data_IF_125105404489
#
_entry.id   IF_125105404489
#
_cell.length_a   1.000
_cell.length_b   1.000
_cell.length_c   1.000
_cell.angle_alpha   90.00
_cell.angle_beta   90.00
_cell.angle_gamma   90.00
#
_symmetry.space_group_name_H-M   'P 1'
#
loop_
_entity.id
_entity.type
_entity.pdbx_description
1 polymer ?
#
# COMPACT_ATOMS: atom_id res chain seq x y z
N UNK A 1 -7.36 18.66 -42.07
CA UNK A 1 -7.48 19.48 -41.06
C UNK A 1 -8.89 18.69 -40.05
N UNK A 2 -8.85 17.91 -39.47
CA UNK A 2 -9.13 16.94 -38.65
C UNK A 2 -9.57 17.15 -37.25
N UNK A 3 -10.86 18.24 -37.07
CA UNK A 3 -11.33 18.75 -35.35
C UNK A 3 -11.66 17.72 -34.44
N UNK A 4 -10.45 17.64 -33.35
CA UNK A 4 -10.48 16.29 -32.69
C UNK A 4 -11.86 16.60 -31.68
N UNK A 5 -12.81 16.23 -31.75
CA UNK A 5 -14.21 16.48 -30.50
C UNK A 5 -13.62 15.94 -29.52
N UNK A 6 -12.99 16.62 -28.45
CA UNK A 6 -13.67 15.85 -27.25
C UNK A 6 -14.65 15.62 -26.40
N UNK A 7 -15.21 14.77 -26.07
CA UNK A 7 -16.48 13.93 -25.12
C UNK A 7 -16.25 14.53 -23.55
N UNK A 8 -16.82 15.73 -23.10
CA UNK A 8 -16.79 15.80 -21.92
C UNK A 8 -18.41 14.96 -21.20
N UNK A 9 -18.44 13.98 -20.38
CA UNK A 9 -18.97 13.12 -19.91
C UNK A 9 -19.10 13.96 -18.15
N UNK A 10 -20.52 15.04 -18.43
CA UNK A 10 -20.92 15.36 -16.81
C UNK A 10 -21.74 14.44 -16.16
N UNK A 11 -21.16 13.78 -14.80
CA UNK A 11 -21.94 12.73 -13.95
C UNK A 11 -22.29 14.00 -13.19
N UNK A 12 -23.66 13.99 -13.11
CA UNK A 12 -24.78 14.55 -12.43
C UNK A 12 -25.11 13.42 -11.29
N UNK A 13 -24.58 13.74 -9.99
CA UNK A 13 -24.83 13.14 -8.84
C UNK A 13 -26.43 13.72 -8.18
N UNK A 14 -27.01 13.66 -8.33
CA UNK A 14 -28.41 13.51 -7.58
C UNK A 14 -28.71 13.32 -6.26
N UNK A 15 -28.94 14.18 -5.00
CA UNK A 15 -28.82 13.87 -3.77
C UNK A 15 -30.24 13.23 -2.97
N UNK A 16 -30.01 11.74 -2.78
CA UNK A 16 -31.13 10.91 -1.77
C UNK A 16 -31.63 11.76 -1.07
N UNK A 17 -32.85 11.43 -0.94
CA UNK A 17 -33.55 12.45 0.41
C UNK A 17 -33.20 11.31 1.93
N UNK A 18 -32.45 12.42 3.05
CA UNK A 18 -32.62 12.14 3.78
C UNK A 18 -33.68 11.43 4.71
N UNK A 19 -33.47 10.01 5.23
CA UNK A 19 -34.51 9.54 5.87
C UNK A 19 -34.54 9.74 7.62
N UNK A 20 -34.88 10.48 7.97
CA UNK A 20 -34.66 10.78 9.47
C UNK A 20 -35.72 9.48 10.01
N UNK A 21 -34.65 8.55 10.79
CA UNK A 21 -35.17 8.00 11.94
C UNK A 21 -34.03 7.25 12.74
N UNK A 22 -33.85 8.24 13.88
CA UNK A 22 -32.62 7.82 14.88
C UNK A 22 -33.62 6.51 15.49
N UNK A 23 -33.15 5.18 16.18
CA UNK A 23 -33.62 5.13 16.79
C UNK A 23 -32.19 4.46 18.18
N UNK A 24 -32.44 5.12 19.57
CA UNK A 24 -31.40 4.69 20.16
C UNK A 24 -31.24 3.89 20.53
N UNK A 25 -30.09 2.96 19.86
CA UNK A 25 -29.39 1.65 19.80
C UNK A 25 -28.66 1.69 21.08
N UNK A 26 -29.10 1.20 22.35
CA UNK A 26 -28.25 0.79 24.12
C UNK A 26 -27.09 0.18 23.41
N UNK A 27 -25.87 0.96 23.83
CA UNK A 27 -24.54 0.20 23.70
C UNK A 27 -24.09 -0.31 24.98
N UNK A 28 -24.41 -1.73 24.51
CA UNK A 28 -23.85 -3.39 25.10
C UNK A 28 -22.69 -3.78 23.66
N UNK A 29 -21.78 -2.48 23.81
CA UNK A 29 -20.44 -2.86 23.11
C UNK A 29 -19.69 -4.25 23.92
N UNK A 30 -19.46 -5.21 23.55
CA UNK A 30 -18.57 -6.25 24.30
C UNK A 30 -17.19 -5.23 24.60
N UNK A 31 -16.81 -5.68 26.15
CA UNK A 31 -15.78 -4.79 26.50
C UNK A 31 -15.04 -5.39 25.61
N UNK A 32 -14.08 -4.65 24.59
CA UNK A 32 -12.84 -5.01 23.66
C UNK A 32 -12.05 -5.83 24.60
N UNK A 33 -10.98 -6.62 24.78
CA UNK A 33 -10.09 -6.34 25.24
C UNK A 33 -8.98 -5.98 24.49
N UNK A 34 -8.82 -4.40 25.05
CA UNK A 34 -7.90 -3.24 24.35
C UNK A 34 -6.64 -3.77 24.55
N UNK A 35 -5.83 -4.33 23.66
CA UNK A 35 -5.06 -5.12 23.76
C UNK A 35 -3.82 -3.78 23.89
N UNK A 36 -3.41 -2.73 24.72
CA UNK A 36 -2.48 -1.79 24.90
C UNK A 36 -1.32 -1.58 24.29
N UNK A 37 -1.38 -0.68 23.07
CA UNK A 37 0.14 -0.53 22.53
C UNK A 37 0.86 0.60 22.48
N UNK A 38 0.98 1.50 23.42
CA UNK A 38 1.34 2.63 23.98
C UNK A 38 2.57 2.92 22.70
N UNK A 39 3.47 1.93 22.21
CA UNK A 39 4.67 2.48 21.33
C UNK A 39 3.66 3.19 19.97
N UNK A 40 2.48 2.78 19.59
CA UNK A 40 1.88 3.20 18.48
C UNK A 40 1.41 4.75 18.17
N UNK A 41 1.54 4.92 19.54
CA UNK A 41 1.13 6.42 19.90
C UNK A 41 2.04 7.26 19.45
N UNK A 42 3.25 7.13 19.52
CA UNK A 42 4.43 8.01 18.81
C UNK A 42 5.31 6.70 18.22
N UNK A 43 5.28 7.01 16.91
CA UNK A 43 6.11 6.58 16.00
C UNK A 43 7.30 7.17 16.27
N UNK A 44 7.92 6.51 15.45
CA UNK A 44 9.92 6.46 15.43
C UNK A 44 9.95 7.06 14.19
N UNK A 45 9.40 6.74 13.21
CA UNK A 45 9.36 6.88 11.83
C UNK A 45 7.64 7.29 11.12
N UNK A 46 7.90 8.58 10.67
CA UNK A 46 6.25 9.61 10.46
C UNK A 46 6.45 9.84 9.02
N UNK A 47 6.02 9.14 8.10
CA UNK A 47 5.61 8.88 6.43
C UNK A 47 4.70 9.59 5.96
N UNK A 48 4.38 10.78 4.88
CA UNK A 48 3.58 11.59 4.93
C UNK A 48 3.36 11.83 3.26
N UNK A 49 2.68 11.70 2.16
CA UNK A 49 2.82 12.92 1.17
C UNK A 49 3.28 10.86 0.62
N UNK A 50 3.69 11.47 -1.13
CA UNK A 50 4.00 10.57 -2.57
C UNK A 50 4.94 9.67 -2.03
N UNK A 51 5.33 8.24 -1.81
CA UNK A 51 6.39 7.50 -1.98
C UNK A 51 7.41 7.97 -3.12
N UNK A 52 8.32 8.55 -2.97
CA UNK A 52 9.06 9.19 -3.92
C UNK A 52 10.65 9.40 -3.23
N UNK A 53 11.39 9.70 -3.62
CA UNK A 53 12.81 9.95 -3.16
C UNK A 53 13.30 11.14 -2.15
N UNK A 54 11.86 12.07 -1.56
CA UNK A 54 11.79 12.75 -0.83
C UNK A 54 11.78 12.21 0.39
N UNK A 55 10.80 11.26 0.56
CA UNK A 55 9.90 10.24 1.40
C UNK A 55 11.40 9.23 1.75
N UNK A 56 11.97 8.77 0.94
CA UNK A 56 13.08 7.91 1.21
C UNK A 56 14.00 8.85 1.81
N UNK A 57 14.48 9.78 2.00
CA UNK A 57 15.65 10.73 2.25
C UNK A 57 15.07 11.02 4.02
N UNK A 58 13.26 11.01 3.81
CA UNK A 58 13.17 11.33 5.30
C UNK A 58 13.07 9.75 6.38
N UNK A 59 12.76 9.24 5.17
CA UNK A 59 12.86 7.68 6.11
C UNK A 59 14.36 7.43 6.62
N UNK A 60 15.33 7.67 5.80
CA UNK A 60 16.63 7.11 5.86
C UNK A 60 17.23 8.37 7.22
N UNK A 61 16.48 9.43 7.42
CA UNK A 61 17.07 10.30 8.44
C UNK A 61 16.54 9.90 9.57
N UNK A 62 15.09 9.49 9.85
CA UNK A 62 14.01 9.39 10.75
C UNK A 62 15.05 7.70 11.26
N UNK A 63 15.14 7.26 10.95
CA UNK A 63 15.74 5.72 11.14
C UNK A 63 16.92 6.01 11.57
N UNK A 64 18.12 6.96 10.89
CA UNK A 64 19.00 7.24 11.80
C UNK A 64 19.14 7.90 12.96
N UNK A 65 17.85 8.35 13.19
CA UNK A 65 17.45 9.40 14.77
C UNK A 65 17.11 8.12 15.71
N UNK A 66 16.45 7.22 15.08
CA UNK A 66 15.53 6.20 15.88
C UNK A 66 16.26 5.24 16.82
N UNK A 67 16.11 4.82 18.23
CA UNK A 67 16.51 4.48 19.03
C UNK A 67 17.23 2.82 18.78
N UNK A 68 18.22 2.69 18.73
CA UNK A 68 18.92 1.43 18.57
C UNK A 68 18.49 0.77 18.98
N UNK A 69 17.80 0.71 20.17
CA UNK A 69 17.11 -0.84 20.74
C UNK A 69 15.47 -0.58 21.21
N UNK A 70 14.87 -1.70 21.25
CA UNK A 70 13.82 -2.22 20.79
C UNK A 70 13.00 -2.11 19.67
N UNK A 71 11.38 -2.42 20.07
CA UNK A 71 10.62 -2.16 18.83
C UNK A 71 10.90 -0.74 17.98
N UNK A 72 10.70 -0.83 16.81
CA UNK A 72 10.94 0.19 15.64
C UNK A 72 9.31 0.51 15.06
N UNK A 73 9.20 1.75 15.62
CA UNK A 73 7.64 1.75 15.09
C UNK A 73 7.56 2.40 13.37
N UNK A 74 7.03 2.16 12.44
CA UNK A 74 7.11 3.45 11.56
C UNK A 74 5.30 3.63 11.05
N UNK A 75 5.12 4.77 11.33
CA UNK A 75 3.81 5.01 10.37
C UNK A 75 3.90 5.96 9.26
N UNK A 76 2.44 5.52 8.21
CA UNK A 76 2.63 5.79 6.98
C UNK A 76 1.56 6.53 6.58
N UNK A 77 0.96 7.29 5.96
CA UNK A 77 -0.04 7.98 5.18
C UNK A 77 0.11 8.41 3.74
N UNK A 78 -0.25 7.74 2.76
CA UNK A 78 -0.27 7.52 1.24
C UNK A 78 -1.03 6.87 0.50
N UNK A 79 -1.05 8.06 -0.67
CA UNK A 79 -2.02 7.70 -1.72
C UNK A 79 -1.14 6.48 -2.81
N UNK A 80 0.27 6.64 -2.48
CA UNK A 80 1.00 5.76 -3.11
C UNK A 80 2.37 6.90 -3.94
N UNK A 81 2.76 6.50 -5.17
CA UNK A 81 3.98 6.41 -5.73
C UNK A 81 4.97 5.55 -6.28
N UNK A 82 5.93 6.00 -6.07
CA UNK A 82 7.09 5.10 -6.74
C UNK A 82 7.16 3.86 -5.98
N UNK A 83 7.12 2.63 -6.68
CA UNK A 83 6.59 1.45 -5.72
C UNK A 83 8.25 0.58 -5.74
N UNK A 84 8.98 1.25 -6.56
CA UNK A 84 10.74 0.36 -6.05
C UNK A 84 11.20 0.97 -4.85
N UNK A 85 10.31 2.85 -5.09
CA UNK A 85 11.27 3.54 -3.57
C UNK A 85 10.58 3.08 -2.09
N UNK A 86 9.30 2.29 -2.34
CA UNK A 86 8.82 1.70 -1.00
C UNK A 86 9.42 0.16 -0.90
N UNK A 87 9.69 -0.87 -2.23
CA UNK A 87 10.45 -2.07 -1.72
C UNK A 87 12.00 -1.24 -1.35
N UNK A 88 12.53 -0.64 -1.69
CA UNK A 88 14.01 0.09 -0.86
C UNK A 88 13.86 0.38 0.49
N UNK A 89 12.10 1.16 0.51
CA UNK A 89 12.16 1.15 2.25
C UNK A 89 11.64 -0.69 2.76
N UNK A 90 11.47 -0.92 2.11
CA UNK A 90 10.87 -2.33 2.72
C UNK A 90 12.07 -3.16 2.80
N UNK A 91 13.21 -3.40 2.15
CA UNK A 91 13.74 -4.20 2.42
C UNK A 91 14.73 -3.71 3.64
N UNK A 92 15.06 -2.25 3.61
CA UNK A 92 15.74 -2.02 4.80
C UNK A 92 15.08 -2.35 5.95
N UNK A 93 13.88 -2.35 6.15
CA UNK A 93 12.69 -2.64 7.29
C UNK A 93 13.25 -4.49 7.80
N UNK A 94 13.14 -5.25 6.46
CA UNK A 94 13.42 -6.59 6.51
C UNK A 94 14.89 -6.76 6.88
N UNK A 95 15.56 -6.59 6.63
CA UNK A 95 17.37 -6.56 6.64
C UNK A 95 17.53 -6.37 8.39
N UNK A 96 16.80 -5.15 8.47
CA UNK A 96 16.58 -5.01 10.53
C UNK A 96 16.05 -5.96 11.52
N UNK A 97 15.19 -6.29 10.45
CA UNK A 97 14.16 -7.63 11.24
C UNK A 97 15.04 -8.63 11.38
N UNK A 98 15.66 -9.51 10.02
CA UNK A 98 16.91 -10.64 10.07
C UNK A 98 17.89 -10.69 10.13
N UNK A 99 18.49 -9.50 10.80
CA UNK A 99 20.14 -10.09 10.92
C UNK A 99 20.29 -9.06 12.13
N UNK A 100 19.81 -8.05 12.41
CA UNK A 100 19.54 -7.92 14.11
C UNK A 100 18.46 -8.28 15.02
N UNK A 101 17.71 -8.64 14.53
CA UNK A 101 16.38 -9.53 15.30
C UNK A 101 15.34 -8.50 15.82
N UNK A 102 15.38 -7.33 15.44
CA UNK A 102 14.53 -5.98 15.56
C UNK A 102 13.90 -6.09 15.34
N UNK A 103 12.19 -6.15 16.38
CA UNK A 103 10.96 -6.24 16.52
C UNK A 103 10.56 -4.68 15.34
N UNK A 104 9.93 -4.94 14.32
CA UNK A 104 9.51 -3.65 13.50
C UNK A 104 7.73 -3.40 13.53
N UNK A 105 7.41 -2.53 14.02
CA UNK A 105 5.55 -1.93 14.13
C UNK A 105 5.87 -1.40 12.50
N UNK A 106 4.27 -1.46 11.78
CA UNK A 106 4.03 -0.27 10.91
C UNK A 106 2.43 -0.48 11.78
N UNK A 107 2.04 1.42 11.25
CA UNK A 107 0.80 1.69 11.73
C UNK A 107 0.69 2.61 10.01
N UNK A 108 -0.40 1.93 9.95
CA UNK A 108 -1.14 2.55 8.06
C UNK A 108 -2.34 3.67 9.09
N UNK A 109 -2.61 4.85 8.85
CA UNK A 109 -3.26 5.87 9.18
C UNK A 109 -3.37 6.63 7.89
N UNK A 110 -4.98 6.86 8.08
CA UNK A 110 -5.55 7.30 6.88
C UNK A 110 -5.72 6.40 5.35
N UNK A 111 -4.99 6.40 4.92
CA UNK A 111 -4.49 5.78 3.50
C UNK A 111 -3.29 5.02 3.28
N UNK A 112 -3.46 3.96 2.82
CA UNK A 112 -2.34 3.04 3.00
C UNK A 112 -2.10 2.20 1.47
N UNK A 113 -2.07 3.37 0.33
CA UNK A 113 -2.56 2.35 -1.22
C UNK A 113 -1.43 2.51 -1.93
N UNK A 114 -1.41 1.84 -2.92
CA UNK A 114 -0.64 1.05 -4.03
C UNK A 114 0.75 0.74 -3.10
N UNK A 115 1.55 1.95 -3.72
CA UNK A 115 3.38 1.97 -3.24
C UNK A 115 3.35 1.49 -1.67
N UNK A 116 1.96 2.25 -0.94
CA UNK A 116 2.34 2.04 0.71
C UNK A 116 2.47 0.76 1.28
N UNK A 117 1.20 0.08 0.27
CA UNK A 117 0.82 -1.14 0.57
C UNK A 117 1.41 -2.59 -0.03
N UNK A 118 2.35 -2.08 -0.62
CA UNK A 118 4.19 -2.55 -1.15
C UNK A 118 4.85 -2.56 -0.25
N UNK A 119 5.06 -1.07 0.78
CA UNK A 119 6.00 -1.03 1.91
C UNK A 119 5.64 -1.80 3.22
N UNK A 120 3.86 -1.63 3.23
CA UNK A 120 3.29 -2.38 4.35
C UNK A 120 4.24 -3.74 4.27
N UNK A 121 3.76 -4.38 2.49
CA UNK A 121 4.11 -6.05 2.84
C UNK A 121 5.28 -6.54 3.90
N UNK A 122 5.95 -5.40 3.50
CA UNK A 122 7.77 -5.99 4.36
C UNK A 122 7.56 -6.38 5.81
N UNK A 123 6.64 -5.80 6.51
CA UNK A 123 6.05 -6.27 7.55
C UNK A 123 5.41 -7.46 7.98
N UNK A 124 5.64 -8.30 8.81
CA UNK A 124 4.72 -9.53 9.29
C UNK A 124 3.39 -9.02 9.52
N UNK A 125 1.93 -9.83 9.32
CA UNK A 125 1.16 -9.62 9.49
C UNK A 125 0.55 -9.58 10.76
N UNK A 126 1.06 -9.96 11.88
CA UNK A 126 1.00 -9.51 13.41
C UNK A 126 1.64 -8.58 13.95
N UNK A 127 2.42 -7.58 12.66
CA UNK A 127 3.12 -6.51 13.27
C UNK A 127 2.33 -5.13 12.66
N UNK A 128 1.41 -5.21 11.57
CA UNK A 128 0.97 -4.48 10.92
C UNK A 128 -0.59 -4.00 11.64
N UNK A 129 -0.98 -2.81 11.49
CA UNK A 129 -1.95 -2.00 12.57
C UNK A 129 -3.02 -1.01 11.61
N UNK A 130 -3.43 -0.74 11.52
CA UNK A 130 -3.80 0.34 10.64
C UNK A 130 -5.06 0.90 12.23
N UNK A 131 -4.90 2.49 11.65
CA UNK A 131 -6.18 3.71 12.75
C UNK A 131 -7.64 3.47 12.27
N UNK A 132 -8.42 3.47 12.87
CA UNK A 132 -9.80 3.66 12.46
C UNK A 132 -10.22 3.96 11.52
N UNK A 133 -11.19 3.91 10.02
CA UNK A 133 -11.71 4.47 9.19
C UNK A 133 -10.50 4.83 7.87
N UNK A 134 -8.97 3.99 8.37
CA UNK A 134 -7.77 4.39 7.24
C UNK A 134 -8.66 3.13 6.54
N UNK A 135 -7.71 2.95 5.04
CA UNK A 135 -8.47 2.15 4.09
C UNK A 135 -6.68 1.44 3.57
N UNK A 136 -6.38 0.70 2.66
CA UNK A 136 -5.82 -0.26 2.37
C UNK A 136 -6.19 0.19 0.93
N UNK A 137 -5.40 0.32 -0.44
CA UNK A 137 -5.91 0.10 -1.59
C UNK A 137 -4.67 -0.89 -2.21
N UNK A 138 -4.82 -1.49 -3.40
CA UNK A 138 -4.53 -2.69 -3.95
C UNK A 138 -4.53 -2.35 -5.19
N UNK A 139 -3.63 -2.68 -6.21
CA UNK A 139 -3.56 -2.39 -7.73
C UNK A 139 -2.84 -2.72 -8.06
N UNK A 140 -3.07 -3.41 -9.85
CA UNK A 140 -1.79 -3.42 -10.55
C UNK A 140 -1.08 -2.72 -10.91
N UNK A 141 0.22 -2.71 -11.15
CA UNK A 141 1.41 -1.73 -11.42
C UNK A 141 0.87 -1.20 -12.76
N UNK A 142 0.95 -0.15 -12.46
CA UNK A 142 0.73 0.80 -14.00
C UNK A 142 2.32 1.28 -14.77
N UNK A 143 2.35 1.14 -15.98
CA UNK A 143 3.78 1.45 -16.60
C UNK A 143 2.65 2.75 -17.79
N UNK A 144 3.58 3.62 -17.85
CA UNK A 144 3.04 4.87 -19.01
C UNK A 144 4.76 4.67 -19.87
N UNK A 145 4.01 4.50 -21.32
CA UNK A 145 5.96 3.99 -22.00
C UNK A 145 5.10 4.50 -23.32
N UNK A 146 6.35 5.29 -23.96
CA UNK A 146 6.11 5.46 -25.75
C UNK A 146 7.56 5.03 -26.08
N UNK A 147 7.17 3.94 -26.92
CA UNK A 147 8.26 3.34 -27.56
C UNK A 147 8.09 3.98 -29.32
N UNK A 148 9.27 4.96 -29.68
CA UNK A 148 9.59 5.39 -31.00
C UNK A 148 10.28 4.33 -31.47
N UNK A 149 9.47 3.94 -32.61
CA UNK A 149 10.39 2.83 -33.62
C UNK A 149 10.76 3.73 -35.32
N UNK A 150 12.16 4.19 -34.94
CA UNK A 150 12.81 4.38 -36.30
C UNK A 150 14.24 4.04 -35.79
N UNK A 151 14.64 3.21 -37.09
CA UNK A 151 15.87 2.69 -37.95
C UNK A 151 15.69 1.38 -38.78
N UNK A 152 17.38 0.23 -38.56
CA UNK A 152 17.09 -0.52 -39.27
C UNK A 152 16.52 -1.45 -38.73
N UNK A 153 15.53 -2.46 -39.43
CA UNK A 153 14.11 -3.61 -39.01
C UNK A 153 14.79 -4.14 -38.01
N UNK A 154 16.10 -5.02 -38.10
CA UNK A 154 16.68 -5.88 -36.67
C UNK A 154 16.47 -5.20 -35.49
N UNK A 155 17.13 -3.79 -35.36
CA UNK A 155 17.14 -2.74 -34.54
C UNK A 155 15.94 -2.76 -33.39
N UNK A 156 14.69 -2.28 -34.68
CA UNK A 156 13.42 -2.08 -33.99
C UNK A 156 13.34 -3.48 -33.26
N UNK A 157 13.22 -4.98 -33.99
CA UNK A 157 12.87 -6.03 -33.05
C UNK A 157 13.29 -6.07 -31.51
N UNK A 158 14.92 -6.12 -31.78
CA UNK A 158 15.63 -6.00 -30.38
C UNK A 158 14.83 -4.84 -29.77
N UNK A 159 14.73 -3.64 -29.86
CA UNK A 159 13.90 -2.48 -28.85
C UNK A 159 12.78 -3.50 -28.00
N UNK A 160 11.58 -3.79 -29.01
CA UNK A 160 10.60 -4.29 -28.65
C UNK A 160 10.59 -5.60 -27.91
N UNK A 161 11.54 -6.66 -28.24
CA UNK A 161 11.78 -7.44 -27.11
C UNK A 161 12.41 -6.91 -25.56
N UNK A 162 13.28 -5.97 -25.63
CA UNK A 162 13.62 -5.22 -24.94
C UNK A 162 12.13 -4.86 -23.46
N UNK A 163 11.88 -4.17 -24.51
CA UNK A 163 10.58 -3.45 -23.89
C UNK A 163 9.35 -4.83 -23.14
N UNK A 164 9.73 -5.60 -24.08
CA UNK A 164 8.71 -6.80 -23.67
C UNK A 164 9.22 -7.41 -22.24
N UNK A 165 10.62 -7.44 -22.00
CA UNK A 165 11.07 -8.22 -20.81
C UNK A 165 11.36 -7.30 -19.64
N UNK A 166 10.87 -5.87 -20.06
CA UNK A 166 10.80 -4.76 -19.06
C UNK A 166 9.43 -4.66 -18.71
N UNK A 167 8.33 -5.34 -19.48
CA UNK A 167 7.05 -5.46 -19.20
C UNK A 167 6.83 -6.83 -17.99
N UNK A 168 7.67 -8.00 -18.84
CA UNK A 168 7.27 -9.38 -17.73
C UNK A 168 8.10 -9.12 -16.19
N UNK A 169 9.18 -8.49 -16.21
CA UNK A 169 9.88 -7.96 -14.92
C UNK A 169 9.08 -7.28 -13.93
N UNK A 170 8.16 -6.43 -14.67
CA UNK A 170 7.51 -5.25 -13.94
C UNK A 170 6.10 -6.41 -13.14
N UNK A 171 5.90 -7.53 -13.99
CA UNK A 171 4.97 -8.50 -13.85
C UNK A 171 5.47 -9.33 -12.40
N UNK A 172 6.49 -9.67 -12.65
CA UNK A 172 6.89 -10.83 -11.57
C UNK A 172 7.30 -10.45 -10.63
N UNK A 173 7.68 -9.31 -10.34
CA UNK A 173 7.84 -7.76 -9.23
C UNK A 173 6.25 -7.65 -8.72
N UNK A 174 5.41 -7.72 -8.95
CA UNK A 174 3.80 -7.23 -9.18
C UNK A 174 3.48 -8.80 -8.12
N UNK A 175 3.92 -9.62 -8.83
CA UNK A 175 3.74 -10.68 -8.43
C UNK A 175 4.35 -11.56 -6.83
N UNK A 176 5.41 -10.98 -6.69
CA UNK A 176 6.38 -10.95 -5.35
C UNK A 176 5.80 -10.06 -4.40
N UNK A 177 5.23 -8.69 -4.79
CA UNK A 177 4.79 -8.21 -4.11
C UNK A 177 3.06 -8.58 -3.24
N UNK A 178 2.44 -8.97 -4.54
CA UNK A 178 1.40 -9.86 -4.10
C UNK A 178 1.32 -10.97 -3.14
N UNK A 179 2.41 -11.66 -3.17
CA UNK A 179 2.41 -12.63 -2.22
C UNK A 179 2.92 -12.40 -0.94
N UNK A 180 3.80 -11.45 -0.99
CA UNK A 180 4.22 -11.04 0.34
C UNK A 180 3.26 -10.24 1.44
N UNK A 181 1.73 -9.22 0.59
CA UNK A 181 1.26 -8.41 1.16
C UNK A 181 0.21 -9.86 1.74
N UNK A 182 -0.21 -10.66 1.31
CA UNK A 182 -0.97 -12.20 1.78
C UNK A 182 -0.32 -13.00 2.64
N UNK A 183 0.75 -13.63 2.39
CA UNK A 183 1.58 -13.86 3.52
C UNK A 183 0.53 -13.72 5.05
N UNK A 184 0.35 -15.18 5.13
CA UNK A 184 0.14 -15.33 6.94
C UNK A 184 -1.48 -15.03 7.14
N UNK A 185 -2.05 -14.03 5.70
CA UNK A 185 -3.55 -13.78 5.99
C UNK A 185 -4.59 -14.84 5.73
N UNK A 186 -6.00 -14.48 5.49
CA UNK A 186 -7.13 -15.42 5.31
C UNK A 186 -7.29 -15.11 3.29
N UNK A 187 -6.80 -14.23 2.60
CA UNK A 187 -6.45 -14.09 1.15
C UNK A 187 -6.00 -14.72 0.64
N UNK A 188 -6.36 -15.59 -0.57
CA UNK A 188 -5.92 -16.43 -1.35
C UNK A 188 -5.24 -15.22 -2.78
N UNK A 189 -4.29 -15.46 -3.11
CA UNK A 189 -3.60 -14.60 -4.02
C UNK A 189 -4.56 -14.43 -5.21
N UNK A 190 -5.02 -15.53 -5.90
CA UNK A 190 -6.40 -15.27 -6.88
C UNK A 190 -7.02 -14.20 -6.65
N UNK A 191 -7.99 -14.38 -5.39
CA UNK A 191 -8.68 -13.22 -4.90
C UNK A 191 -7.93 -11.90 -4.80
N UNK A 192 -6.89 -11.80 -4.47
CA UNK A 192 -5.83 -10.62 -4.44
C UNK A 192 -5.82 -10.08 -6.15
N UNK A 193 -5.34 -10.46 -6.85
CA UNK A 193 -5.00 -10.60 -8.44
C UNK A 193 -6.67 -10.65 -8.92
N UNK A 194 -7.51 -10.82 -9.06
CA UNK A 194 -9.38 -10.93 -9.48
C UNK A 194 -9.47 -9.13 -8.87
N UNK A 195 -9.12 -8.77 -7.57
CA UNK A 195 -9.38 -7.59 -6.80
C UNK A 195 -8.64 -6.43 -7.25
N UNK A 196 -7.26 -6.52 -7.36
CA UNK A 196 -6.59 -5.56 -8.23
C UNK A 196 -6.43 -5.17 -9.50
N UNK A 197 -7.10 -5.68 -10.37
CA UNK A 197 -7.24 -5.43 -11.65
C UNK A 197 -8.18 -4.05 -11.66
N UNK A 198 -9.03 -3.93 -10.88
CA UNK A 198 -9.98 -2.79 -10.76
C UNK A 198 -9.63 -2.20 -9.16
N UNK A 199 -8.62 -1.83 -8.46
CA UNK A 199 -8.38 -1.53 -7.71
C UNK A 199 -9.17 -1.79 -6.79
N UNK A 200 -8.42 -2.47 -5.87
CA UNK A 200 -9.67 -3.09 -4.42
C UNK A 200 -9.10 -2.07 -3.00
N UNK A 201 -10.25 -1.50 -2.79
CA UNK A 201 -10.20 -0.86 -2.06
C UNK A 201 -10.78 -1.63 -0.15
N UNK A 202 -9.93 -1.81 0.99
CA UNK A 202 -10.29 -2.56 1.92
C UNK A 202 -10.38 -1.62 3.01
N UNK A 203 -11.44 -1.44 3.50
CA UNK A 203 -11.42 -0.90 4.86
C UNK A 203 -11.04 -1.28 6.31
N UNK A 204 -10.65 -0.65 7.10
CA UNK A 204 -9.75 -1.18 8.45
C UNK A 204 -10.26 -2.16 8.45
N UNK A 205 -11.17 -2.77 9.35
CA UNK A 205 -12.35 -3.60 10.03
C UNK A 205 -12.37 -4.79 8.77
N UNK A 206 -12.37 -4.41 7.74
CA UNK A 206 -12.24 -5.96 6.23
C UNK A 206 -10.68 -6.33 6.71
N UNK A 207 -9.90 -5.34 6.65
CA UNK A 207 -8.48 -5.61 6.65
C UNK A 207 -7.98 -6.52 7.52
N UNK A 208 -8.49 -6.16 8.77
CA UNK A 208 -8.58 -7.20 10.27
C UNK A 208 -9.07 -8.43 9.99
N UNK A 209 -10.28 -8.44 9.70
CA UNK A 209 -11.01 -9.90 9.56
C UNK A 209 -10.65 -10.63 8.17
N UNK A 210 -9.59 -9.67 7.53
CA UNK A 210 -9.43 -11.04 6.37
C UNK A 210 -7.44 -11.47 6.58
N UNK A 211 -7.16 -10.49 7.86
CA UNK A 211 -6.21 -11.13 8.52
C UNK A 211 -4.70 -10.60 8.27
N UNK A 212 -4.79 -9.33 7.11
CA UNK A 212 -4.37 -8.61 6.21
C UNK A 212 -3.42 -7.20 7.80
N UNK A 213 -3.84 -7.04 8.95
CA UNK A 213 -3.48 -6.82 9.59
C UNK A 213 -3.56 -7.24 11.41
N UNK A 214 -3.02 -7.27 11.88
CA UNK A 214 -3.30 -8.00 12.95
C UNK A 214 -4.16 -7.29 14.23
N UNK A 215 -4.62 -6.10 13.89
CA UNK A 215 -5.25 -4.97 14.89
C UNK A 215 -5.64 -3.76 14.14
N UNK A 216 -6.68 -2.65 14.92
CA UNK A 216 -7.43 -1.66 14.58
C UNK A 216 -7.08 -0.68 16.09
N UNK A 217 -6.39 1.05 15.95
CA UNK A 217 -6.59 1.63 16.83
C UNK A 217 -7.24 3.03 17.00
#
# INVERSE_FOLDING_TARGET
MQESRSIVVTIAVEPAPLRSVCPRMTDTSPASNARNYPLLAIPHIQLHGAVDDAMYDTFKTQLAAAPTDGPLVVSITTLGGDPEVARAMGDTIRLLREYTGRETLFLGKVAVYSAGATFMSAFPVDSRFLTRGSRIMVHERQMQSTIELNGPLNSLSNALEAKLHEIEDSIEIQEEGFRALVDGSKVALDDLRARAASAWYIEAEEARDLGLVLDII
#
